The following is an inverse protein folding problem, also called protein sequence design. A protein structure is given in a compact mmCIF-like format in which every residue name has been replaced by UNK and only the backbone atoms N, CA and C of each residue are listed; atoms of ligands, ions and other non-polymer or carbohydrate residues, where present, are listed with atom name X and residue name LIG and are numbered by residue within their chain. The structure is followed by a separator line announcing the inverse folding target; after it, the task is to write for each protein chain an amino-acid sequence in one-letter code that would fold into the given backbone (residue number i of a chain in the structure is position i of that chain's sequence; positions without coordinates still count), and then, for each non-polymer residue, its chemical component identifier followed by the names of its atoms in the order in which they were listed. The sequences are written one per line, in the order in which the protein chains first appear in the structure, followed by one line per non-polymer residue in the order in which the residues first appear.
data_IF_612075354760
#
_entry.id   IF_612075354760
#
_cell.length_a   1.000
_cell.length_b   1.000
_cell.length_c   1.000
_cell.angle_alpha   90.00
_cell.angle_beta   90.00
_cell.angle_gamma   90.00
#
_symmetry.space_group_name_H-M   'P 1'
#
loop_
_entity.id
_entity.type
_entity.pdbx_description
1 polymer ?
#
# COMPACT_ATOMS: atom_id res chain seq x y z
N UNK A 1 14.06 -1.12 1.72
CA UNK A 1 12.73 -1.91 2.33
C UNK A 1 11.86 -0.69 2.05
N UNK A 2 10.92 -1.29 1.94
CA UNK A 2 9.74 -0.04 1.77
C UNK A 2 8.33 -0.38 2.78
N UNK A 3 7.83 0.38 3.61
CA UNK A 3 6.88 0.04 4.53
C UNK A 3 5.70 0.83 4.08
N UNK A 4 4.44 0.41 4.12
CA UNK A 4 3.67 1.01 3.65
C UNK A 4 2.21 0.25 4.73
N UNK A 5 2.02 1.70 5.59
CA UNK A 5 0.51 1.04 6.55
C UNK A 5 -0.50 1.81 5.72
N UNK A 6 -1.71 0.77 5.57
CA UNK A 6 -3.11 1.21 5.10
C UNK A 6 -3.62 1.43 6.11
N UNK A 7 -4.79 2.37 6.42
CA UNK A 7 -5.58 3.10 7.27
C UNK A 7 -6.72 2.15 6.51
N UNK A 8 -7.22 1.54 7.41
CA UNK A 8 -9.23 0.80 7.02
C UNK A 8 -10.07 1.63 7.62
N UNK A 9 -11.19 2.21 7.02
CA UNK A 9 -12.38 2.72 7.26
C UNK A 9 -13.44 2.12 6.77
N UNK A 10 -14.19 1.15 7.55
CA UNK A 10 -15.72 0.54 7.58
C UNK A 10 -14.93 -1.05 6.30
N UNK A 11 -13.93 -1.58 7.03
CA UNK A 11 -12.98 -2.78 6.06
C UNK A 11 -12.25 -2.28 5.04
N UNK A 12 -12.06 -0.51 4.59
CA UNK A 12 -11.90 -0.18 3.23
C UNK A 12 -10.80 0.11 3.35
N UNK A 13 -9.98 -0.06 2.19
CA UNK A 13 -8.72 1.20 2.40
C UNK A 13 -9.13 2.73 2.11
N UNK A 14 -8.46 3.57 2.92
CA UNK A 14 -8.65 5.05 3.63
C UNK A 14 -7.89 5.74 2.81
N UNK A 15 -6.88 5.12 3.81
CA UNK A 15 -5.63 6.26 3.52
C UNK A 15 -4.32 5.19 3.81
N UNK A 16 -3.17 6.10 2.99
CA UNK A 16 -1.44 5.29 2.51
C UNK A 16 -0.45 6.14 3.63
N UNK A 17 0.40 5.43 4.53
CA UNK A 17 1.47 6.07 5.01
C UNK A 17 2.34 5.13 4.72
N UNK A 18 3.62 5.69 3.84
CA UNK A 18 5.04 5.37 3.17
C UNK A 18 6.00 5.64 3.07
N UNK A 19 6.87 4.93 3.51
CA UNK A 19 8.23 5.71 3.93
C UNK A 19 9.08 4.55 3.53
N UNK A 20 10.56 5.07 3.99
CA UNK A 20 11.66 3.62 3.17
C UNK A 20 11.94 3.29 5.47
N UNK A 21 12.18 2.19 4.97
CA UNK A 21 12.53 1.31 6.68
C UNK A 21 13.75 1.70 7.04
N UNK A 22 14.55 2.83 6.64
CA UNK A 22 15.32 3.14 7.08
C UNK A 22 15.65 3.54 8.52
N UNK A 23 16.24 2.38 9.27
CA UNK A 23 16.67 2.10 10.51
C UNK A 23 15.46 2.65 11.77
N UNK A 24 14.33 3.04 11.93
CA UNK A 24 13.81 3.37 12.82
C UNK A 24 12.21 2.74 12.61
N UNK A 25 11.58 2.19 11.42
CA UNK A 25 10.73 1.20 11.41
C UNK A 25 10.66 -0.50 11.23
N UNK A 26 11.43 -0.81 11.44
CA UNK A 26 12.09 -2.64 11.49
C UNK A 26 10.53 -3.31 12.29
N UNK A 27 9.78 -3.53 11.66
CA UNK A 27 8.54 -4.84 12.55
C UNK A 27 8.82 -5.63 12.89
N UNK A 28 8.93 -6.27 13.63
CA UNK A 28 9.04 -8.07 13.71
C UNK A 28 8.51 -8.80 12.56
N UNK A 29 8.05 -9.54 11.90
CA UNK A 29 7.34 -10.73 10.91
C UNK A 29 6.16 -10.66 11.31
N UNK A 30 5.46 -11.10 12.88
CA UNK A 30 4.55 -11.18 13.26
C UNK A 30 3.49 -9.92 13.55
N UNK A 31 3.78 -8.98 13.27
CA UNK A 31 3.42 -7.58 13.10
C UNK A 31 2.85 -7.33 12.17
N UNK A 32 1.16 -8.35 11.91
CA UNK A 32 0.33 -7.40 10.38
C UNK A 32 -0.13 -6.72 10.71
N UNK A 33 -0.94 -5.72 11.48
CA UNK A 33 -2.09 -5.12 12.17
C UNK A 33 -1.86 -4.37 13.18
N UNK A 34 -2.19 -2.71 13.14
CA UNK A 34 -2.36 -2.21 14.18
C UNK A 34 -2.99 -0.71 14.00
N UNK A 35 -2.73 0.02 15.19
CA UNK A 35 -3.32 1.64 14.97
C UNK A 35 -2.25 2.32 14.61
N UNK A 36 -2.88 3.43 13.77
CA UNK A 36 -2.47 4.98 13.44
C UNK A 36 -2.76 5.92 14.57
N UNK A 37 -2.13 6.43 15.58
CA UNK A 37 -2.57 7.51 16.29
C UNK A 37 -2.10 8.82 16.25
N UNK A 38 -3.35 9.94 16.05
CA UNK A 38 -2.84 11.24 15.61
C UNK A 38 -2.46 12.14 17.12
N UNK A 39 -1.07 12.10 16.89
CA UNK A 39 -0.79 12.77 18.02
C UNK A 39 -0.08 14.46 17.95
N UNK A 40 0.11 15.47 18.70
CA UNK A 40 0.90 16.54 18.44
C UNK A 40 2.43 16.71 19.25
N UNK A 41 3.10 16.71 18.58
CA UNK A 41 4.84 16.88 18.71
C UNK A 41 4.88 18.41 19.88
N UNK A 42 6.43 18.35 20.42
CA UNK A 42 6.89 19.48 21.10
C UNK A 42 6.15 20.94 20.71
N UNK A 43 6.34 21.19 19.43
CA UNK A 43 6.12 22.31 18.40
C UNK A 43 4.61 22.61 18.18
N UNK A 44 3.41 21.50 18.19
CA UNK A 44 2.34 21.89 18.23
C UNK A 44 1.91 21.19 17.02
N UNK A 45 2.83 20.31 16.06
CA UNK A 45 2.55 20.00 14.75
C UNK A 45 1.62 18.50 14.37
N UNK A 46 1.21 18.54 13.91
CA UNK A 46 0.39 17.24 13.71
C UNK A 46 1.84 15.80 13.65
N UNK A 47 1.34 14.49 14.32
CA UNK A 47 2.63 13.65 14.11
C UNK A 47 1.77 12.63 13.74
N UNK A 48 1.93 11.07 13.50
CA UNK A 48 1.41 9.81 12.98
C UNK A 48 2.50 9.01 13.93
N UNK A 49 1.58 8.24 15.05
CA UNK A 49 2.13 6.78 15.81
C UNK A 49 1.56 5.65 15.20
N UNK A 50 2.67 4.68 15.31
CA UNK A 50 2.21 3.46 15.32
C UNK A 50 1.77 2.56 16.21
N UNK A 51 0.73 2.02 16.71
CA UNK A 51 1.14 1.40 17.49
C UNK A 51 0.35 -0.23 17.12
N UNK A 52 1.33 -1.10 17.53
CA UNK A 52 0.45 -2.72 17.74
C UNK A 52 0.54 -3.34 19.02
N UNK A 53 0.46 -4.88 19.00
CA UNK A 53 0.47 -5.65 19.89
C UNK A 53 1.66 -6.37 20.07
N UNK A 54 2.52 -7.16 20.94
CA UNK A 54 3.89 -7.45 20.91
C UNK A 54 2.66 -9.01 20.83
N UNK A 55 3.80 -10.16 21.19
CA UNK A 55 3.19 -11.36 21.06
C UNK A 55 2.71 -11.90 22.53
N UNK A 56 3.09 -11.10 23.49
CA UNK A 56 2.14 -10.90 24.83
C UNK A 56 0.91 -9.96 25.02
N UNK A 57 0.50 -9.33 24.30
CA UNK A 57 -0.48 -8.63 24.18
C UNK A 57 -0.44 -7.25 24.93
N UNK A 58 1.26 -6.38 24.86
CA UNK A 58 1.54 -5.17 25.39
C UNK A 58 1.40 -4.29 24.19
N UNK A 59 1.08 -3.02 24.29
CA UNK A 59 0.87 -2.44 23.60
C UNK A 59 2.56 -1.32 22.96
N UNK A 60 2.69 -1.51 21.87
CA UNK A 60 4.44 -0.87 21.68
C UNK A 60 3.81 0.39 20.66
N UNK A 61 4.32 1.52 20.74
CA UNK A 61 4.08 2.53 19.97
C UNK A 61 5.76 2.86 19.28
N UNK A 62 5.50 3.18 18.14
CA UNK A 62 6.42 3.54 17.41
C UNK A 62 6.55 5.03 17.14
N UNK A 63 6.74 5.71 17.42
CA UNK A 63 6.52 7.41 17.45
C UNK A 63 6.77 8.25 16.22
N UNK A 64 6.17 9.13 15.23
CA UNK A 64 6.61 9.75 14.08
C UNK A 64 7.00 8.83 12.68
N UNK A 65 5.84 8.10 12.88
CA UNK A 65 5.96 7.20 11.14
C UNK A 65 5.92 8.79 10.00
N UNK A 66 5.84 9.70 11.02
CA UNK A 66 5.25 10.99 9.75
C UNK A 66 7.15 11.54 9.34
N UNK A 67 8.22 11.01 10.49
CA UNK A 67 9.54 11.46 9.82
C UNK A 67 9.74 10.68 9.16
N UNK A 68 9.51 9.47 8.64
CA UNK A 68 10.04 8.32 7.65
C UNK A 68 9.84 8.64 6.46
N UNK A 69 8.73 9.70 5.95
CA UNK A 69 8.20 10.16 4.69
C UNK A 69 8.99 11.44 4.23
N UNK A 70 9.63 10.99 3.03
CA UNK A 70 10.37 12.16 2.25
C UNK A 70 9.19 12.72 2.02
N UNK A 71 9.44 13.99 1.99
CA UNK A 71 8.32 15.27 1.87
C UNK A 71 7.49 14.90 0.42
N UNK A 72 8.07 14.78 -1.19
CA UNK A 72 7.75 13.87 -2.08
C UNK A 72 6.74 12.45 -1.75
N UNK A 73 7.33 11.41 -1.00
CA UNK A 73 6.29 10.71 -1.02
C UNK A 73 5.08 10.99 -0.32
N UNK A 74 5.14 11.76 0.54
CA UNK A 74 3.81 12.41 1.46
C UNK A 74 2.99 12.84 0.47
N UNK A 75 3.00 13.46 -0.49
CA UNK A 75 2.32 14.31 -1.57
C UNK A 75 1.31 13.11 -2.56
N UNK A 76 2.28 12.29 -2.59
CA UNK A 76 1.62 11.05 -3.29
C UNK A 76 0.64 10.34 -2.41
N UNK A 77 1.57 10.04 -1.39
CA UNK A 77 0.20 9.24 -0.57
C UNK A 77 -0.44 9.94 0.18
N UNK A 78 -0.68 11.47 0.27
CA UNK A 78 -1.37 12.13 0.14
C UNK A 78 -3.43 12.01 -1.01
N UNK A 79 -2.23 12.37 -2.01
CA UNK A 79 -3.35 12.15 -3.23
C UNK A 79 -3.81 10.69 -3.19
N UNK A 80 -2.91 9.63 -3.25
CA UNK A 80 -3.62 8.04 -3.29
C UNK A 80 -4.89 7.93 -1.77
N UNK A 81 -4.54 8.47 -0.75
CA UNK A 81 -5.47 8.53 0.26
C UNK A 81 -6.47 9.66 -0.27
N UNK A 82 -6.97 11.15 -1.27
CA UNK A 82 -7.54 11.25 -1.28
C UNK A 82 -8.76 10.32 -2.18
N UNK A 83 -7.42 9.52 -3.28
CA UNK A 83 -8.54 8.71 -4.21
C UNK A 83 -9.47 7.72 -3.47
N UNK A 84 -9.05 7.25 -2.29
CA UNK A 84 -9.37 6.37 -1.48
C UNK A 84 -10.23 6.69 -0.89
N UNK A 85 -10.59 7.81 -0.09
CA UNK A 85 -11.30 8.49 0.61
C UNK A 85 -12.70 8.55 -0.55
N UNK A 86 -12.53 9.04 -1.22
CA UNK A 86 -13.36 9.48 -2.67
C UNK A 86 -14.27 8.12 -3.43
N UNK A 87 -13.81 6.48 -2.93
CA UNK A 87 -14.01 5.69 -2.91
C UNK A 87 -13.97 4.87 -4.34
N UNK A 88 -12.89 4.83 -4.74
CA UNK A 88 -12.43 4.88 -6.06
C UNK A 88 -12.47 3.26 -5.96
N UNK A 89 -12.51 2.40 -6.70
CA UNK A 89 -12.27 1.26 -6.73
C UNK A 89 -10.69 0.49 -6.79
N UNK A 90 -10.64 -0.58 -5.71
CA UNK A 90 -8.70 -0.33 -5.51
C UNK A 90 -8.59 -1.49 -6.90
N UNK A 91 -8.47 -1.55 -7.70
CA UNK A 91 -7.92 -2.42 -9.05
C UNK A 91 -7.18 -0.89 -9.49
N UNK A 92 -8.34 0.22 -9.66
CA UNK A 92 -8.75 1.14 -10.87
C UNK A 92 -7.04 2.34 -9.88
N UNK A 93 -7.00 2.32 -8.46
CA UNK A 93 -6.36 2.71 -7.75
C UNK A 93 -5.02 2.30 -7.85
N UNK A 94 -4.50 0.78 -7.70
CA UNK A 94 -3.39 -0.12 -8.13
C UNK A 94 -3.23 0.61 -9.70
N UNK A 95 -3.52 0.66 -10.62
CA UNK A 95 -3.62 0.81 -11.56
C UNK A 95 -3.28 2.73 -11.87
N UNK A 96 -3.87 3.50 -11.33
CA UNK A 96 -3.57 4.52 -11.26
C UNK A 96 -2.19 5.01 -10.64
N UNK A 97 -1.63 3.94 -9.52
CA UNK A 97 -0.03 4.18 -8.98
C UNK A 97 0.95 3.53 -9.90
N UNK A 98 0.28 2.29 -10.51
CA UNK A 98 1.38 1.56 -11.68
C UNK A 98 2.12 2.57 -12.72
N UNK A 99 0.54 3.83 -12.75
CA UNK A 99 0.87 4.61 -14.19
C UNK A 99 1.39 5.95 -13.97
N UNK A 100 1.95 5.83 -12.45
CA UNK A 100 2.85 6.96 -12.27
C UNK A 100 4.32 7.16 -12.74
N UNK A 101 4.13 8.41 -13.73
CA UNK A 101 5.56 8.56 -14.38
C UNK A 101 6.46 9.50 -13.35
N UNK A 102 7.68 8.86 -12.71
CA UNK A 102 8.33 9.20 -11.71
C UNK A 102 9.65 9.89 -11.82
N UNK A 103 10.49 10.88 -11.82
CA UNK A 103 11.85 10.91 -11.75
C UNK A 103 12.43 9.62 -11.03
N UNK A 104 14.06 9.45 -11.87
CA UNK A 104 14.39 7.90 -11.58
C UNK A 104 15.61 7.65 -10.54
N UNK A 105 14.97 6.50 -10.23
CA UNK A 105 16.19 5.67 -9.53
C UNK A 105 15.32 5.38 -7.80
N UNK A 106 14.88 5.98 -6.94
CA UNK A 106 14.64 5.20 -5.98
C UNK A 106 12.73 5.03 -5.82
N UNK A 107 12.11 5.98 -7.02
CA UNK A 107 10.32 5.54 -6.95
C UNK A 107 9.99 4.71 -7.11
N UNK A 108 10.71 4.19 -8.56
CA UNK A 108 10.03 2.77 -8.64
C UNK A 108 9.98 1.45 -7.60
N UNK A 109 10.97 1.32 -6.83
CA UNK A 109 10.98 0.09 -5.60
C UNK A 109 9.69 1.17 -4.57
N UNK A 110 9.39 2.44 -4.70
CA UNK A 110 8.26 3.04 -4.29
C UNK A 110 7.01 2.72 -4.29
N UNK A 111 6.71 2.63 -5.71
CA UNK A 111 5.97 2.35 -6.08
C UNK A 111 5.30 0.85 -6.20
N UNK A 112 6.02 0.40 -6.85
CA UNK A 112 5.99 -1.09 -6.26
C UNK A 112 5.85 -2.21 -5.05
N UNK A 113 6.22 -1.40 -4.13
CA UNK A 113 5.85 -1.44 -2.83
C UNK A 113 4.21 -0.89 -1.99
N UNK A 114 3.58 0.26 -2.44
CA UNK A 114 2.64 0.37 -2.74
C UNK A 114 1.78 -0.34 -3.32
N UNK A 115 1.94 -0.67 -4.94
CA UNK A 115 0.93 -1.45 -5.23
C UNK A 115 0.97 -2.70 -5.00
N UNK A 116 2.16 -3.54 -3.86
CA UNK A 116 2.20 -4.32 -3.25
C UNK A 116 1.14 -4.55 -2.18
N UNK A 117 0.98 -3.59 -1.45
CA UNK A 117 -0.06 -3.23 -0.46
C UNK A 117 -1.31 -2.85 -0.53
N UNK A 118 -1.82 -2.84 -2.03
CA UNK A 118 -2.95 -2.24 -2.34
C UNK A 118 -3.88 -3.76 -2.95
N UNK A 119 -2.73 -3.94 -4.00
CA UNK A 119 -3.55 -5.39 -4.29
C UNK A 119 -4.02 -6.68 -3.40
N UNK A 120 -2.90 -6.48 -1.85
CA UNK A 120 -3.94 -7.49 -0.93
C UNK A 120 -5.71 -7.24 -0.37
N UNK A 121 -5.94 -5.83 -1.05
CA UNK A 121 -7.13 -5.57 -0.62
C UNK A 121 -8.20 -5.83 -2.14
N UNK A 122 -7.49 -5.75 -3.12
CA UNK A 122 -8.38 -6.70 -4.69
C UNK A 122 -9.11 -7.94 -4.39
N UNK A 123 -10.66 -7.57 -4.11
CA UNK A 123 -11.25 -8.84 -4.32
C UNK A 123 -10.57 -9.85 -5.36
N UNK A 124 -10.91 -11.31 -4.89
CA UNK A 124 -10.07 -12.55 -5.89
C UNK A 124 -11.38 -12.45 -6.69
N UNK A 125 -11.41 -12.53 -8.28
CA UNK A 125 -11.99 -12.54 -9.25
C UNK A 125 -11.83 -11.21 -10.30
N UNK A 126 -11.80 -10.15 -9.22
CA UNK A 126 -11.95 -9.14 -9.87
C UNK A 126 -11.08 -8.85 -11.64
N UNK A 127 -11.08 -8.62 -12.83
CA UNK A 127 -10.50 -8.55 -13.82
C UNK A 127 -9.73 -7.45 -13.63
N UNK A 128 -8.05 -7.27 -14.28
CA UNK A 128 -7.25 -6.49 -14.52
C UNK A 128 -8.15 -5.57 -15.16
N UNK A 129 -7.81 -4.35 -14.99
CA UNK A 129 -8.47 -3.02 -15.96
C UNK A 129 -7.64 -3.33 -17.29
N UNK A 130 -8.00 -3.08 -18.84
CA UNK A 130 -7.33 -2.82 -20.17
C UNK A 130 -6.11 -3.78 -20.20
N UNK A 131 -5.64 -4.98 -19.80
CA UNK A 131 -4.42 -5.99 -19.76
C UNK A 131 -5.06 -7.33 -20.22
N UNK A 132 -3.91 -7.32 -21.71
CA UNK A 132 -4.52 -9.05 -22.10
C UNK A 132 -3.21 -9.75 -21.38
N UNK A 133 -4.06 -11.11 -21.31
CA UNK A 133 -2.55 -12.04 -20.61
C UNK A 133 -1.05 -11.79 -21.78
N UNK A 134 -0.02 -11.94 -21.29
CA UNK A 134 1.34 -11.46 -22.31
C UNK A 134 1.48 -12.73 -22.35
N UNK A 135 0.81 -14.00 -21.91
CA UNK A 135 1.39 -15.45 -22.49
C UNK A 135 0.51 -16.16 -23.49
N UNK A 136 -0.61 -15.73 -23.14
CA UNK A 136 -1.60 -16.27 -24.38
C UNK A 136 -2.40 -15.08 -24.84
N UNK A 137 -2.80 -13.95 -24.85
CA UNK A 137 -3.32 -13.10 -25.60
C UNK A 137 -4.66 -12.75 -25.33
N UNK A 138 -5.12 -13.33 -23.79
CA UNK A 138 -6.88 -13.42 -23.64
C UNK A 138 -6.69 -12.35 -23.17
N UNK A 139 -7.77 -10.92 -23.94
CA UNK A 139 -8.40 -9.79 -23.63
C UNK A 139 -9.21 -9.84 -21.80
N UNK A 140 -9.45 -11.27 -21.34
CA UNK A 140 -9.70 -11.00 -20.16
C UNK A 140 -9.36 -12.22 -19.06
N UNK A 141 -8.40 -12.66 -19.47
CA UNK A 141 -7.66 -13.78 -18.89
C UNK A 141 -7.31 -13.86 -17.53
N UNK A 142 -6.56 -11.97 -17.32
CA UNK A 142 -6.11 -12.16 -16.14
C UNK A 142 -7.19 -11.59 -15.16
N UNK A 143 -6.99 -12.23 -13.84
CA UNK A 143 -7.76 -12.07 -12.81
C UNK A 143 -7.02 -11.62 -11.52
N UNK A 144 -6.90 -11.15 -10.53
CA UNK A 144 -6.42 -10.57 -9.45
C UNK A 144 -6.73 -12.16 -8.43
N UNK A 145 -5.64 -12.72 -8.22
CA UNK A 145 -5.95 -13.53 -6.77
C UNK A 145 -5.06 -13.76 -5.55
N UNK A 146 -5.52 -13.34 -4.10
CA UNK A 146 -4.23 -13.81 -3.35
C UNK A 146 -3.71 -12.29 -3.74
N UNK A 147 -3.86 -11.24 -4.02
CA UNK A 147 -2.56 -9.76 -4.29
C UNK A 147 -2.03 -10.41 -5.48
N UNK A 148 -2.16 -11.72 -6.19
CA UNK A 148 -1.13 -12.00 -7.46
C UNK A 148 -2.44 -11.67 -9.10
N UNK A 149 -1.51 -11.28 -10.37
CA UNK A 149 -2.66 -11.17 -11.28
C UNK A 149 -2.59 -12.97 -11.75
N UNK A 150 -3.74 -13.63 -11.88
CA UNK A 150 -3.51 -14.96 -12.51
C UNK A 150 -4.22 -15.08 -14.04
N UNK A 151 -3.85 -15.52 -14.95
CA UNK A 151 -4.08 -16.04 -16.24
C UNK A 151 -5.43 -17.09 -16.43
N UNK A 152 -6.92 -17.37 -16.15
CA UNK A 152 -7.78 -18.51 -16.07
C UNK A 152 -7.85 -19.21 -17.23
N UNK A 153 -7.24 -18.90 -18.67
CA UNK A 153 -6.92 -20.01 -19.69
C UNK A 153 -5.68 -20.33 -19.60
N UNK A 154 -4.56 -19.86 -19.62
CA UNK A 154 -3.41 -20.43 -19.74
C UNK A 154 -2.24 -20.60 -18.13
N UNK A 155 -3.33 -20.03 -16.84
CA UNK A 155 -2.04 -20.06 -15.78
C UNK A 155 -1.30 -19.38 -15.06
N UNK A 156 -0.90 -18.47 -16.16
CA UNK A 156 0.14 -17.23 -16.30
C UNK A 156 -0.44 -16.42 -14.99
N UNK A 157 1.19 -16.69 -13.82
CA UNK A 157 0.67 -16.01 -12.73
C UNK A 157 2.10 -14.40 -12.45
N UNK A 158 1.88 -13.87 -12.16
CA UNK A 158 2.19 -12.10 -12.16
C UNK A 158 2.22 -11.72 -10.71
N UNK A 159 2.76 -12.11 -9.76
CA UNK A 159 2.71 -11.49 -8.06
C UNK A 159 4.45 -10.74 -8.06
N UNK A 160 3.44 -9.45 -7.79
CA UNK A 160 4.79 -8.36 -7.61
C UNK A 160 5.42 -8.41 -5.69
#
# INVERSE_FOLDING_TARGET
DWIAVIGLYDQRPYEIFTGRAEDMFKFPDYVTSGWVIKAKDEDGHNRYDFQFLDREGYRITIEGLSRSFNKEYWNYAKLISGVLRHGMPIAYVVDLVEGLNVPEDYINTWKNGVCRALKQFVPDGTQAADSNCPSCGDPEGLLYKEGCLICKSCGYSECG
#
